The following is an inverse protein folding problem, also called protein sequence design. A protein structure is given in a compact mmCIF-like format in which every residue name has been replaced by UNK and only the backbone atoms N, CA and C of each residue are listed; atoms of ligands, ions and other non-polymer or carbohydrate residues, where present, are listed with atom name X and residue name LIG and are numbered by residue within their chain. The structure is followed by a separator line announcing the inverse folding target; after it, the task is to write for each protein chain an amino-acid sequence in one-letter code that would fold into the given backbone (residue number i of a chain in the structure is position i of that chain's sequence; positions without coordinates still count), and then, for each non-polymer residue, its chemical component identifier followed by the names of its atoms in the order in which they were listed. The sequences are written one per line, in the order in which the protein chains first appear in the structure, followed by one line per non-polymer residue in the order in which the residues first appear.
data_IF_755210948401
#
_entry.id   IF_755210948401
#
_cell.length_a   1.000
_cell.length_b   1.000
_cell.length_c   1.000
_cell.angle_alpha   90.00
_cell.angle_beta   90.00
_cell.angle_gamma   90.00
#
_symmetry.space_group_name_H-M   'P 1'
#
loop_
_entity.id
_entity.type
_entity.pdbx_description
1 polymer ?
#
# COMPACT_ATOMS: atom_id res chain seq x y z
N UNK A 1 -9.25 22.62 38.22
CA UNK A 1 -9.41 21.61 37.23
C UNK A 1 -8.90 21.63 35.68
N UNK A 2 -7.64 21.23 35.74
CA UNK A 2 -7.16 20.86 33.88
C UNK A 2 -6.77 19.69 33.71
N UNK A 3 -8.07 19.74 32.65
CA UNK A 3 -8.35 18.47 31.49
C UNK A 3 -7.63 17.31 31.42
N UNK A 4 -8.05 16.20 31.26
CA UNK A 4 -7.85 15.28 30.91
C UNK A 4 -7.10 14.87 29.17
N UNK A 5 -7.41 16.24 28.65
CA UNK A 5 -7.16 15.81 26.92
C UNK A 5 -6.29 16.49 26.44
N UNK A 6 -5.42 16.72 27.26
CA UNK A 6 -3.74 16.94 26.98
C UNK A 6 -3.17 15.70 26.30
N UNK A 7 -3.45 14.85 27.84
CA UNK A 7 -2.47 13.17 27.90
C UNK A 7 -3.19 12.20 26.62
N UNK A 8 -4.12 12.64 26.17
CA UNK A 8 -4.68 11.58 25.42
C UNK A 8 -4.10 12.06 23.87
N UNK A 9 -4.06 13.25 23.59
CA UNK A 9 -3.04 13.65 22.42
C UNK A 9 -1.60 13.62 22.39
N UNK A 10 -0.70 13.24 23.51
CA UNK A 10 0.22 12.79 23.33
C UNK A 10 0.54 10.95 22.99
N UNK A 11 -0.34 10.16 23.84
CA UNK A 11 -0.45 9.02 23.38
C UNK A 11 -0.67 8.52 22.46
N UNK A 12 -1.66 9.47 21.41
CA UNK A 12 -1.75 9.23 20.24
C UNK A 12 -1.07 9.02 19.05
N UNK A 13 -0.52 10.78 19.04
CA UNK A 13 1.14 10.84 18.51
C UNK A 13 1.91 9.50 18.75
N UNK A 14 2.82 9.39 19.71
CA UNK A 14 3.23 8.11 19.89
C UNK A 14 3.25 6.54 19.27
N UNK A 15 1.60 6.55 19.37
CA UNK A 15 1.37 5.45 18.70
C UNK A 15 1.42 5.67 16.79
N UNK A 16 1.14 6.76 16.28
CA UNK A 16 1.45 6.86 15.04
C UNK A 16 2.65 6.86 14.44
N UNK A 17 3.77 7.08 15.46
CA UNK A 17 5.31 6.89 15.29
C UNK A 17 5.36 6.07 15.20
N UNK A 18 5.02 4.61 16.39
CA UNK A 18 5.51 3.39 16.25
C UNK A 18 4.92 2.95 14.81
N UNK A 19 3.94 2.91 14.50
CA UNK A 19 3.43 2.78 13.13
C UNK A 19 4.43 2.91 11.78
N UNK A 20 4.56 4.59 11.95
CA UNK A 20 5.82 5.08 11.02
C UNK A 20 7.04 4.27 10.59
N UNK A 21 7.47 4.17 12.21
CA UNK A 21 8.65 3.44 12.02
C UNK A 21 8.39 2.11 11.74
N UNK A 22 7.48 1.20 12.26
CA UNK A 22 7.56 -0.28 11.20
C UNK A 22 7.31 -0.21 9.83
N UNK A 23 6.62 0.85 9.64
CA UNK A 23 6.65 1.30 8.22
C UNK A 23 8.06 0.78 7.29
N UNK A 24 9.08 2.18 7.94
CA UNK A 24 10.09 2.50 7.51
C UNK A 24 11.22 1.72 7.55
N UNK A 25 11.30 0.34 8.61
CA UNK A 25 12.12 -0.50 9.07
C UNK A 25 12.12 -1.62 8.24
N UNK A 26 10.81 -1.72 7.19
CA UNK A 26 10.53 -3.65 6.89
C UNK A 26 11.20 -3.54 5.54
N UNK A 27 12.21 -4.22 5.84
CA UNK A 27 12.91 -4.91 4.16
C UNK A 27 11.80 -5.26 3.34
N UNK A 28 12.48 -4.00 1.97
CA UNK A 28 11.39 -4.35 1.36
C UNK A 28 10.95 -5.95 0.81
N UNK A 29 9.63 -6.00 -0.06
CA UNK A 29 9.15 -7.37 -0.50
C UNK A 29 10.17 -7.89 -0.99
N UNK A 30 10.56 -9.47 -1.27
CA UNK A 30 11.13 -9.99 -1.39
C UNK A 30 11.94 -10.03 -2.66
N UNK A 31 10.73 -9.42 -3.49
CA UNK A 31 10.87 -9.11 -5.16
C UNK A 31 11.59 -8.21 -5.53
N UNK A 32 11.92 -6.92 -4.67
CA UNK A 32 12.75 -6.19 -4.10
C UNK A 32 14.08 -5.49 -3.49
N UNK A 33 13.91 -6.13 -2.33
CA UNK A 33 14.58 -5.89 -0.99
C UNK A 33 16.04 -7.12 -0.86
N UNK A 34 15.62 -8.41 -2.18
CA UNK A 34 16.71 -9.14 -2.03
C UNK A 34 17.87 -8.74 -3.12
N UNK A 35 19.07 -8.99 -2.74
CA UNK A 35 20.34 -8.15 -3.70
C UNK A 35 20.43 -9.15 -4.85
N UNK A 36 19.65 -10.60 -4.71
CA UNK A 36 19.84 -11.62 -5.90
C UNK A 36 18.72 -11.05 -7.15
N UNK A 37 17.81 -10.04 -6.40
CA UNK A 37 16.72 -9.49 -7.53
C UNK A 37 17.29 -8.38 -7.65
N UNK A 38 18.42 -7.96 -7.06
CA UNK A 38 18.22 -6.29 -7.67
C UNK A 38 19.05 -6.09 -9.01
N UNK A 39 19.16 -6.83 -9.51
CA UNK A 39 19.40 -6.87 -10.97
C UNK A 39 18.03 -7.63 -12.60
N UNK A 40 17.43 -7.65 -11.29
CA UNK A 40 16.32 -8.78 -12.26
C UNK A 40 15.06 -7.52 -12.92
N UNK A 41 14.87 -7.57 -14.06
CA UNK A 41 14.19 -6.76 -14.37
C UNK A 41 12.83 -6.80 -13.70
N UNK A 42 11.73 -6.22 -13.18
CA UNK A 42 10.56 -6.52 -12.64
C UNK A 42 9.66 -7.61 -13.56
N UNK A 43 9.46 -8.41 -12.99
CA UNK A 43 7.89 -9.70 -14.01
C UNK A 43 7.13 -8.73 -14.51
N UNK A 44 7.20 -9.26 -15.74
CA UNK A 44 5.68 -8.87 -16.58
C UNK A 44 4.64 -8.29 -16.27
N UNK A 45 4.48 -9.71 -15.35
CA UNK A 45 2.88 -9.31 -14.28
C UNK A 45 3.10 -7.43 -13.73
N UNK A 46 3.94 -7.75 -13.06
CA UNK A 46 4.40 -5.94 -12.33
C UNK A 46 4.02 -4.57 -13.03
N UNK A 47 4.79 -5.01 -14.69
CA UNK A 47 4.64 -3.81 -15.41
C UNK A 47 3.39 -3.81 -15.99
N UNK A 48 2.72 -4.93 -15.98
CA UNK A 48 1.72 -5.12 -16.91
C UNK A 48 0.28 -4.00 -15.60
N UNK A 49 0.73 -4.65 -14.25
CA UNK A 49 0.17 -3.40 -13.39
C UNK A 49 0.12 -2.08 -13.24
N UNK A 50 1.68 -2.16 -13.61
CA UNK A 50 2.25 -0.49 -13.76
C UNK A 50 1.89 0.19 -14.66
N UNK A 51 1.19 -0.10 -15.54
CA UNK A 51 0.77 0.37 -17.26
C UNK A 51 -0.59 0.96 -16.95
N UNK A 52 -1.43 -0.39 -16.27
CA UNK A 52 -2.96 0.03 -15.79
C UNK A 52 -3.15 0.87 -14.70
N UNK A 53 -1.92 0.88 -14.03
CA UNK A 53 -2.15 2.02 -12.84
C UNK A 53 -1.80 3.31 -13.17
N UNK A 54 -0.65 3.51 -14.61
CA UNK A 54 -0.54 4.44 -15.03
C UNK A 54 -1.68 5.45 -16.24
N UNK A 55 -2.78 4.68 -16.78
CA UNK A 55 -3.51 4.59 -17.34
C UNK A 55 -4.69 5.38 -16.04
N UNK A 56 -4.91 4.29 -15.27
CA UNK A 56 -5.94 4.97 -14.33
C UNK A 56 -5.47 6.27 -13.33
N UNK A 57 -4.12 6.93 -13.00
CA UNK A 57 -4.08 7.71 -12.70
C UNK A 57 -3.84 8.90 -13.43
N UNK A 58 -4.10 8.52 -14.89
CA UNK A 58 -4.29 10.02 -15.75
C UNK A 58 -5.84 10.46 -15.29
N UNK A 59 -6.68 9.57 -14.85
CA UNK A 59 -8.30 9.79 -14.88
C UNK A 59 -8.06 10.66 -13.45
N UNK A 60 -7.61 9.64 -12.30
CA UNK A 60 -7.41 11.02 -10.85
C UNK A 60 -6.78 9.71 -10.05
N UNK A 61 -6.33 10.29 -8.94
CA UNK A 61 -5.90 9.38 -7.30
C UNK A 61 -6.41 8.48 -7.01
N UNK A 62 -7.99 8.84 -7.49
CA UNK A 62 -8.89 7.44 -6.76
C UNK A 62 -9.01 6.39 -7.94
N UNK A 63 -9.25 6.79 -8.52
CA UNK A 63 -9.35 5.79 -9.89
C UNK A 63 -8.07 4.57 -9.91
N UNK A 64 -6.76 5.58 -9.95
CA UNK A 64 -5.41 4.46 -9.54
C UNK A 64 -5.22 3.61 -8.09
N UNK A 65 -6.01 4.05 -7.04
CA UNK A 65 -6.00 3.69 -5.95
C UNK A 65 -7.04 2.16 -5.99
N UNK A 66 -8.41 2.32 -6.49
CA UNK A 66 -9.19 1.45 -6.98
C UNK A 66 -8.58 0.47 -7.82
N UNK A 67 -8.09 0.84 -8.85
CA UNK A 67 -7.45 0.47 -9.82
C UNK A 67 -6.03 -0.78 -9.09
N UNK A 68 -5.88 -0.25 -8.19
CA UNK A 68 -4.54 -0.84 -7.54
C UNK A 68 -5.08 -1.67 -6.69
N UNK A 69 -6.57 -1.56 -5.63
CA UNK A 69 -6.61 -2.55 -4.87
C UNK A 69 -7.32 -3.52 -5.65
N UNK A 70 -8.01 -3.47 -6.99
CA UNK A 70 -8.77 -4.43 -7.73
C UNK A 70 -7.76 -5.49 -8.38
N UNK A 71 -6.69 -5.06 -8.58
CA UNK A 71 -5.59 -5.63 -9.21
C UNK A 71 -5.02 -6.68 -8.65
N UNK A 72 -4.50 -5.74 -7.42
CA UNK A 72 -4.07 -6.63 -6.06
C UNK A 72 -4.85 -8.01 -5.56
N UNK A 73 -5.62 -7.53 -5.54
CA UNK A 73 -6.57 -8.65 -5.21
C UNK A 73 -6.81 -9.68 -6.22
N UNK A 74 -7.24 -9.61 -7.23
CA UNK A 74 -6.78 -10.94 -8.31
C UNK A 74 -5.47 -11.68 -8.36
N UNK A 75 -4.42 -10.66 -8.17
CA UNK A 75 -2.97 -11.27 -8.03
C UNK A 75 -2.37 -12.15 -6.96
N UNK A 76 -3.51 -11.39 -5.87
CA UNK A 76 -3.48 -12.59 -4.50
C UNK A 76 -4.02 -13.61 -4.51
N UNK A 77 -5.45 -13.82 -5.45
CA UNK A 77 -5.66 -14.62 -5.60
C UNK A 77 -5.40 -15.83 -6.34
N UNK A 78 -4.20 -15.07 -7.48
CA UNK A 78 -3.93 -16.20 -8.01
C UNK A 78 -2.47 -16.75 -7.41
N UNK A 79 -1.50 -15.90 -6.61
CA UNK A 79 -0.53 -16.15 -6.03
C UNK A 79 -1.00 -15.81 -4.83
N UNK A 80 -1.13 -16.69 -3.66
CA UNK A 80 -1.10 -16.50 -2.39
C UNK A 80 0.14 -15.85 -2.00
N UNK A 81 1.25 -16.94 -2.45
CA UNK A 81 2.75 -16.54 -1.35
C UNK A 81 2.88 -15.42 -2.07
N UNK A 82 2.51 -13.97 -2.38
CA UNK A 82 3.13 -12.68 -2.65
C UNK A 82 2.67 -11.81 -1.03
N UNK A 83 1.75 -12.49 -0.30
CA UNK A 83 1.42 -11.97 1.02
C UNK A 83 2.07 -12.41 1.79
N UNK A 84 3.34 -11.80 2.32
CA UNK A 84 4.35 -11.73 3.71
C UNK A 84 3.14 -12.11 4.79
N UNK A 85 2.72 -13.28 5.17
CA UNK A 85 1.75 -13.35 6.24
C UNK A 85 2.97 -13.57 7.15
N UNK A 86 4.29 -14.39 7.17
CA UNK A 86 5.11 -14.37 8.00
C UNK A 86 5.09 -12.69 8.92
N UNK A 87 5.60 -11.68 8.42
CA UNK A 87 5.55 -10.34 8.77
C UNK A 87 4.36 -9.21 8.81
N UNK A 88 2.80 -10.01 9.19
CA UNK A 88 1.73 -9.16 8.97
C UNK A 88 0.75 -10.04 10.27
N UNK A 89 0.15 -9.43 10.70
CA UNK A 89 -0.95 -10.10 11.60
C UNK A 89 -2.10 -10.67 11.05
N UNK A 90 -2.48 -10.41 10.12
CA UNK A 90 -3.59 -11.15 9.30
C UNK A 90 -3.54 -10.38 7.36
N UNK A 91 -4.07 -11.25 6.85
CA UNK A 91 -4.21 -11.11 5.58
C UNK A 91 -4.61 -9.49 5.01
N UNK A 92 -5.36 -8.87 5.88
CA UNK A 92 -5.50 -7.73 5.11
C UNK A 92 -4.59 -6.64 5.67
N UNK A 93 -3.78 -7.00 6.44
CA UNK A 93 -2.26 -6.23 6.84
C UNK A 93 -1.09 -6.43 6.15
N UNK A 94 -1.30 -7.78 5.55
CA UNK A 94 -0.32 -8.38 4.17
C UNK A 94 -0.64 -7.45 3.30
N UNK A 95 -1.97 -7.57 2.59
CA UNK A 95 -2.57 -6.99 1.40
C UNK A 95 -2.06 -5.68 1.25
N UNK A 96 -2.28 -4.61 2.67
CA UNK A 96 -2.21 -3.45 2.71
C UNK A 96 -0.62 -2.93 2.79
N UNK A 97 -0.04 -4.11 3.15
CA UNK A 97 1.76 -3.59 3.26
C UNK A 97 2.11 -3.55 1.37
N UNK A 98 1.78 -5.08 0.84
CA UNK A 98 2.04 -5.33 -0.25
C UNK A 98 1.71 -4.24 -1.76
N UNK A 99 0.44 -3.81 -1.29
CA UNK A 99 -0.25 -2.39 -1.99
C UNK A 99 0.80 -0.86 -1.42
N UNK A 100 1.04 -1.00 -0.09
CA UNK A 100 2.39 0.48 -0.20
C UNK A 100 3.36 0.35 -0.98
N UNK A 101 4.08 -1.35 -0.97
CA UNK A 101 5.28 -1.38 -1.58
C UNK A 101 4.89 -1.70 -2.74
N UNK A 102 4.12 -1.68 -3.69
CA UNK A 102 3.68 -1.87 -5.12
C UNK A 102 3.81 -0.27 -5.28
N UNK A 103 3.23 0.55 -4.45
CA UNK A 103 3.04 2.09 -5.03
C UNK A 103 4.27 2.77 -4.85
N UNK A 104 4.89 2.47 -4.06
CA UNK A 104 6.49 2.71 -3.72
C UNK A 104 7.32 2.30 -5.11
N UNK A 105 7.30 1.35 -5.59
CA UNK A 105 7.54 1.03 -6.54
C UNK A 105 7.61 1.46 -8.07
N UNK A 106 6.07 1.70 -8.08
CA UNK A 106 4.82 2.76 -9.33
C UNK A 106 5.86 3.60 -9.27
N UNK A 107 6.48 4.43 -8.03
CA UNK A 107 6.21 5.63 -8.12
C UNK A 107 8.36 5.83 -8.53
N UNK A 108 8.80 4.92 -8.21
CA UNK A 108 10.57 4.52 -8.55
C UNK A 108 10.41 4.32 -10.10
N UNK A 109 9.74 3.70 -10.29
CA UNK A 109 9.79 3.43 -11.74
C UNK A 109 8.90 4.60 -12.80
N UNK A 110 7.67 5.28 -12.22
CA UNK A 110 7.05 6.20 -13.27
C UNK A 110 8.14 7.84 -13.23
N UNK A 111 8.37 8.12 -12.19
CA UNK A 111 9.28 9.48 -11.55
C UNK A 111 10.63 9.12 -11.55
N UNK A 112 11.26 8.28 -11.88
CA UNK A 112 12.54 8.10 -11.39
C UNK A 112 12.63 8.71 -9.50
N UNK A 113 12.00 8.59 -8.93
CA UNK A 113 12.22 8.83 -7.87
C UNK A 113 12.75 8.06 -6.55
N UNK A 114 13.50 8.98 -5.48
CA UNK A 114 13.91 8.12 -4.58
C UNK A 114 12.96 7.57 -3.58
N UNK A 115 12.78 5.41 -3.62
CA UNK A 115 12.20 5.26 -2.44
C UNK A 115 11.61 6.13 -1.43
N UNK A 116 12.88 6.74 -0.49
CA UNK A 116 12.41 7.41 1.01
C UNK A 116 11.12 8.63 0.19
N UNK A 117 11.53 9.10 -1.11
CA UNK A 117 10.33 10.12 -1.07
C UNK A 117 9.07 9.24 -1.70
N UNK A 118 9.10 8.49 -2.24
CA UNK A 118 8.02 7.95 -2.40
C UNK A 118 7.57 7.35 -0.88
N UNK A 119 8.43 6.31 -0.28
CA UNK A 119 7.30 6.54 0.92
C UNK A 119 6.75 7.97 1.69
N UNK A 120 7.78 8.59 1.90
CA UNK A 120 7.27 10.11 2.38
C UNK A 120 5.78 10.38 1.83
N UNK A 121 5.68 10.44 0.54
CA UNK A 121 4.50 10.29 -0.01
C UNK A 121 3.25 9.68 0.54
N UNK A 122 3.62 8.27 0.49
CA UNK A 122 2.43 7.02 1.07
C UNK A 122 2.03 8.26 2.35
N UNK A 123 2.70 8.80 3.83
CA UNK A 123 2.97 8.97 4.50
C UNK A 123 2.42 10.33 4.90
N UNK A 124 1.62 10.95 3.27
CA UNK A 124 0.69 12.17 3.56
C UNK A 124 -0.63 12.03 3.88
N UNK A 125 -0.91 13.08 4.70
CA UNK A 125 -2.39 13.05 5.34
C UNK A 125 -3.44 12.86 4.42
N UNK A 126 -3.50 13.79 3.10
CA UNK A 126 -4.13 13.13 1.83
C UNK A 126 -4.20 12.20 1.19
N UNK A 127 -2.94 11.64 0.93
CA UNK A 127 -2.87 10.10 0.23
C UNK A 127 -3.48 9.11 1.57
N UNK A 128 -3.36 8.99 2.15
CA UNK A 128 -3.63 8.15 3.62
C UNK A 128 -5.08 8.76 3.59
N UNK A 129 -5.94 9.49 3.49
CA UNK A 129 -7.51 9.88 3.33
C UNK A 129 -7.80 9.51 2.50
N UNK A 130 -7.46 9.48 1.24
CA UNK A 130 -7.95 8.71 -0.16
C UNK A 130 -7.36 7.43 0.08
N UNK A 131 -6.76 6.74 0.19
CA UNK A 131 -6.21 4.97 1.12
C UNK A 131 -7.30 4.86 1.47
N UNK A 132 -7.58 5.07 2.61
CA UNK A 132 -8.92 4.71 3.48
C UNK A 132 -10.26 4.49 2.91
N UNK A 133 -10.46 5.81 1.88
CA UNK A 133 -11.72 5.38 1.27
C UNK A 133 -12.01 4.48 0.09
N UNK A 134 -10.84 4.57 -0.42
CA UNK A 134 -10.75 3.46 -1.38
C UNK A 134 -10.59 2.17 -0.87
N UNK A 135 -9.82 2.06 0.06
CA UNK A 135 -10.35 0.72 1.13
C UNK A 135 -11.13 0.37 1.05
N UNK A 136 -12.23 1.48 2.04
CA UNK A 136 -13.82 0.96 2.37
C UNK A 136 -14.07 0.67 1.27
N UNK A 137 -14.22 1.12 -0.38
CA UNK A 137 -14.72 1.30 -1.21
C UNK A 137 -14.62 -0.03 -1.84
N UNK A 138 -13.30 -0.66 -1.95
CA UNK A 138 -13.14 -2.15 -2.27
C UNK A 138 -13.78 -2.95 -1.38
N UNK A 139 -13.72 -2.79 -0.05
CA UNK A 139 -14.13 -3.57 0.51
C UNK A 139 -15.91 -3.97 1.05
N UNK A 140 -16.57 -2.49 0.62
CA UNK A 140 -18.04 -2.68 0.03
C UNK A 140 -18.50 -3.26 -0.91
N UNK A 141 -17.32 -3.10 -2.02
CA UNK A 141 -17.48 -3.72 -3.80
C UNK A 141 -17.74 -5.82 -3.14
N UNK A 142 -16.55 -6.18 -2.22
CA UNK A 142 -16.30 -7.43 -1.99
C UNK A 142 -17.37 -8.04 -0.67
N UNK A 143 -17.92 -6.86 -0.08
CA UNK A 143 -19.35 -7.09 0.98
C UNK A 143 -20.71 -7.57 -0.02
N UNK A 144 -20.46 -7.03 -1.10
CA UNK A 144 -21.89 -7.29 -2.10
C UNK A 144 -21.84 -8.56 -2.83
N UNK A 145 -21.93 -9.91 -1.77
CA UNK A 145 -21.81 -10.83 -2.42
C UNK A 145 -23.71 -11.39 -2.78
N UNK A 146 -24.33 -11.52 -2.96
CA UNK A 146 -25.91 -12.03 -3.31
C UNK A 146 -26.84 -11.06 -2.92
N UNK A 147 -27.26 -10.07 -3.92
CA UNK A 147 -28.57 -9.46 -3.83
C UNK A 147 -29.19 -10.36 -5.11
N UNK A 148 -29.73 -11.55 -5.30
CA UNK A 148 -30.72 -12.07 -5.39
C UNK A 148 -30.85 -13.66 -5.67
#
# INVERSE_FOLDING_TARGET
MASLNKQQKRAKRAKEKAKQIRMSGRKASPMYGDPAYATAQPPVYVLELFAKLREAEAIGRGELLDTLLSSLSVMIAERPGLLDLKNAENESMAATNLAADMLVDYRMWTDDMDRETAQRWLSTPEFIKDFSEALDRYRQSMEEPAGE
#
